data_IF_095975680436
#
_entry.id   IF_095975680436
#
_cell.length_a   1.000
_cell.length_b   1.000
_cell.length_c   1.000
_cell.angle_alpha   90.00
_cell.angle_beta   90.00
_cell.angle_gamma   90.00
#
_symmetry.space_group_name_H-M   'P 1'
#
loop_
_entity.id
_entity.type
_entity.pdbx_description
1 polymer ?
#
# COMPACT_ATOMS: atom_id res chain seq x y z
N UNK A 1 -32.48 36.24 24.04
CA UNK A 1 -31.73 35.00 24.73
C UNK A 1 -31.36 33.51 24.37
N UNK A 2 -32.78 32.72 24.61
CA UNK A 2 -32.73 31.56 24.10
C UNK A 2 -32.35 31.02 22.91
N UNK A 3 -32.59 31.77 22.08
CA UNK A 3 -32.08 31.49 20.47
C UNK A 3 -30.16 31.39 19.79
N UNK A 4 -29.72 32.59 21.15
CA UNK A 4 -28.36 32.22 21.39
C UNK A 4 -27.75 31.14 21.79
N UNK A 5 -28.56 31.02 22.85
CA UNK A 5 -28.21 29.45 23.74
C UNK A 5 -27.85 28.23 22.88
N UNK A 6 -28.98 28.15 22.30
CA UNK A 6 -29.24 26.82 21.60
C UNK A 6 -28.24 26.37 20.80
N UNK A 7 -28.12 27.81 19.99
CA UNK A 7 -26.76 27.72 19.15
C UNK A 7 -25.42 27.46 19.10
N UNK A 8 -25.04 27.70 20.87
CA UNK A 8 -23.64 27.67 21.44
C UNK A 8 -23.90 26.14 22.39
N UNK A 9 -24.89 25.41 22.30
CA UNK A 9 -25.71 24.05 22.53
C UNK A 9 -24.86 23.07 21.37
N UNK A 10 -25.68 23.50 20.29
CA UNK A 10 -25.54 22.87 19.55
C UNK A 10 -23.90 22.88 18.59
N UNK A 11 -23.67 24.13 18.39
CA UNK A 11 -22.09 24.25 18.22
C UNK A 11 -20.61 23.59 19.37
N UNK A 12 -20.93 23.46 20.52
CA UNK A 12 -20.71 22.69 21.24
C UNK A 12 -20.66 20.52 21.00
N UNK A 13 -22.23 20.28 21.06
CA UNK A 13 -22.37 19.05 20.47
C UNK A 13 -21.86 18.65 19.11
N UNK A 14 -21.67 20.15 18.35
CA UNK A 14 -21.03 19.33 16.88
C UNK A 14 -19.62 19.17 17.19
N UNK A 15 -18.66 19.69 17.97
CA UNK A 15 -17.56 19.99 17.97
C UNK A 15 -17.05 18.77 19.07
N UNK A 16 -18.09 18.09 20.33
CA UNK A 16 -18.00 16.84 20.47
C UNK A 16 -17.98 15.61 19.54
N UNK A 17 -18.94 15.55 18.17
CA UNK A 17 -18.97 14.82 17.50
C UNK A 17 -17.58 14.73 16.67
N UNK A 18 -16.74 15.64 16.37
CA UNK A 18 -15.80 16.02 15.39
C UNK A 18 -14.72 15.12 16.17
N UNK A 19 -14.60 15.15 17.56
CA UNK A 19 -13.55 14.39 18.63
C UNK A 19 -13.74 13.16 18.58
N UNK A 20 -14.96 12.43 18.31
CA UNK A 20 -15.35 11.01 17.63
C UNK A 20 -15.25 10.48 16.67
N UNK A 21 -14.92 11.14 15.50
CA UNK A 21 -14.57 10.94 13.86
C UNK A 21 -13.35 9.91 14.27
N UNK A 22 -13.82 8.64 13.61
CA UNK A 22 -11.98 7.97 13.44
C UNK A 22 -11.01 8.35 12.62
N UNK A 23 -10.05 8.38 13.48
CA UNK A 23 -8.79 9.67 12.55
C UNK A 23 -8.36 7.99 11.40
N UNK A 24 -8.13 8.96 10.08
CA UNK A 24 -7.98 7.52 9.28
C UNK A 24 -6.39 6.73 9.90
N UNK A 25 -6.16 5.64 10.27
CA UNK A 25 -4.96 5.20 10.58
C UNK A 25 -4.33 5.74 9.22
N UNK A 26 -3.44 6.26 9.57
CA UNK A 26 -2.18 6.45 8.55
C UNK A 26 -1.57 4.77 8.16
N UNK A 27 -1.44 4.58 6.78
CA UNK A 27 -1.04 3.41 6.05
C UNK A 27 0.10 3.76 6.55
N UNK A 28 1.44 2.84 7.22
CA UNK A 28 3.04 2.93 7.15
C UNK A 28 3.09 2.94 5.30
N UNK A 29 3.41 3.68 4.59
CA UNK A 29 3.89 4.05 3.28
C UNK A 29 5.12 3.73 3.01
N UNK A 30 4.70 2.65 3.01
CA UNK A 30 6.84 1.40 2.32
C UNK A 30 7.47 1.63 1.18
N UNK A 31 8.61 2.67 1.28
CA UNK A 31 9.32 2.78 0.23
C UNK A 31 10.12 1.76 0.26
N UNK A 32 10.50 1.26 -1.23
CA UNK A 32 11.80 0.26 -1.87
C UNK A 32 12.64 0.79 -2.39
N UNK A 33 13.94 0.32 -2.49
CA UNK A 33 14.82 1.12 -3.34
C UNK A 33 16.18 -0.21 -3.86
N UNK A 34 16.16 -0.22 -4.84
CA UNK A 34 16.98 -1.46 -5.30
C UNK A 34 18.53 -0.40 -5.91
N UNK A 35 19.67 -0.80 -5.33
CA UNK A 35 20.93 -0.48 -5.88
C UNK A 35 20.79 1.27 -5.78
N UNK A 36 19.69 1.93 -4.47
CA UNK A 36 20.02 3.06 -4.14
C UNK A 36 18.93 3.58 -5.24
N UNK A 37 18.63 3.61 -5.40
CA UNK A 37 17.21 3.93 -7.07
C UNK A 37 15.98 3.67 -6.42
N UNK A 38 15.10 4.36 -6.05
CA UNK A 38 13.59 4.19 -5.78
C UNK A 38 12.91 3.62 -6.36
N UNK A 39 12.37 2.79 -6.44
CA UNK A 39 11.52 1.68 -6.95
C UNK A 39 10.32 2.10 -7.35
N UNK A 40 10.10 2.55 -8.86
CA UNK A 40 8.69 2.89 -8.68
C UNK A 40 7.47 1.58 -9.03
N UNK A 41 6.82 1.76 -8.37
CA UNK A 41 5.57 0.26 -8.65
C UNK A 41 4.08 1.45 -9.33
N UNK A 42 3.92 0.51 -10.17
CA UNK A 42 2.62 0.88 -11.31
C UNK A 42 1.33 -0.38 -10.73
N UNK A 43 1.76 -0.53 -9.78
CA UNK A 43 0.51 -1.68 -9.37
C UNK A 43 0.36 -1.69 -7.95
N UNK A 44 0.52 -3.02 -7.68
CA UNK A 44 -0.12 -3.00 -6.16
C UNK A 44 0.91 -2.36 -5.02
N UNK A 45 0.68 -1.67 -4.36
CA UNK A 45 1.73 -0.69 -3.02
C UNK A 45 2.12 -2.08 -2.15
N UNK A 46 3.59 -1.75 -1.37
CA UNK A 46 3.84 -3.22 -0.79
C UNK A 46 3.43 -2.58 0.72
N UNK A 47 3.33 -3.26 1.67
CA UNK A 47 2.73 -3.48 2.86
C UNK A 47 3.26 -4.36 4.14
N UNK A 48 2.72 -4.02 5.01
CA UNK A 48 3.26 -5.29 6.21
C UNK A 48 2.00 -5.87 6.55
N UNK A 49 2.64 -7.06 6.59
CA UNK A 49 1.33 -8.27 7.01
C UNK A 49 2.14 -9.67 7.66
N UNK A 50 1.62 -9.49 8.95
CA UNK A 50 2.47 -10.77 10.19
C UNK A 50 3.89 -10.16 10.14
N UNK A 51 4.37 -9.07 10.53
CA UNK A 51 5.05 -7.76 10.56
C UNK A 51 6.39 -8.34 9.43
N UNK A 52 6.17 -8.74 8.61
CA UNK A 52 6.70 -8.58 6.95
C UNK A 52 6.46 -7.94 5.86
N UNK A 53 7.27 -7.44 5.35
CA UNK A 53 7.21 -6.44 4.29
C UNK A 53 6.59 -7.78 3.03
N UNK A 54 5.30 -7.33 2.65
CA UNK A 54 4.88 -7.47 1.33
C UNK A 54 4.95 -7.02 0.09
N UNK A 55 5.52 -7.36 -0.97
CA UNK A 55 6.11 -6.90 -1.97
C UNK A 55 6.16 -7.40 -3.30
N UNK A 56 5.31 -6.62 -4.38
CA UNK A 56 4.89 -7.01 -5.84
C UNK A 56 5.96 -7.64 -6.02
N UNK A 57 6.08 -9.28 -6.74
CA UNK A 57 6.99 -10.17 -7.11
C UNK A 57 7.86 -9.60 -8.38
N UNK A 58 6.70 -9.47 -9.00
CA UNK A 58 6.87 -8.93 -10.37
C UNK A 58 8.22 -7.65 -10.22
N UNK A 59 7.45 -7.00 -9.80
CA UNK A 59 8.30 -5.27 -9.59
C UNK A 59 9.57 -6.10 -8.98
N UNK A 60 9.76 -6.25 -7.61
CA UNK A 60 11.11 -7.24 -7.26
C UNK A 60 12.17 -7.63 -8.45
N UNK A 61 11.44 -8.87 -9.04
CA UNK A 61 12.05 -9.32 -9.97
C UNK A 61 13.20 -8.48 -11.03
N UNK A 62 11.73 -7.49 -11.50
CA UNK A 62 12.15 -6.66 -12.92
C UNK A 62 13.37 -5.80 -12.24
N UNK A 63 13.27 -5.26 -11.15
CA UNK A 63 14.13 -4.09 -10.55
C UNK A 63 15.45 -5.24 -10.61
N UNK A 64 15.51 -6.41 -10.04
CA UNK A 64 16.34 -6.94 -9.86
C UNK A 64 17.10 -7.56 -11.57
N UNK A 65 16.67 -6.99 -12.42
CA UNK A 65 17.01 -7.91 -13.84
C UNK A 65 16.41 -9.07 -14.41
N UNK A 66 15.70 -9.92 -13.72
CA UNK A 66 14.92 -10.44 -14.13
C UNK A 66 13.53 -10.29 -15.37
N UNK A 67 13.24 -10.83 -16.25
CA UNK A 67 12.18 -10.69 -16.96
C UNK A 67 10.70 -11.76 -16.84
N UNK A 68 9.72 -11.47 -16.18
CA UNK A 68 9.01 -11.87 -15.50
C UNK A 68 7.71 -12.17 -16.82
N UNK A 69 7.17 -13.68 -17.17
CA UNK A 69 5.94 -13.68 -17.98
C UNK A 69 4.78 -14.46 -17.29
N UNK A 70 3.52 -14.42 -17.50
CA UNK A 70 2.62 -15.26 -17.08
C UNK A 70 1.73 -16.30 -17.92
N UNK A 71 1.58 -17.61 -17.67
CA UNK A 71 0.57 -17.97 -18.42
C UNK A 71 -0.26 -18.26 -18.03
N UNK A 72 -1.62 -18.01 -18.31
CA UNK A 72 -3.09 -17.86 -16.97
C UNK A 72 -3.36 -19.56 -18.23
N UNK A 73 -2.55 -20.12 -18.73
CA UNK A 73 -3.26 -21.28 -18.97
C UNK A 73 -3.38 -22.05 -18.34
N UNK A 74 -1.76 -22.17 -17.25
CA UNK A 74 -1.30 -23.03 -16.71
C UNK A 74 -1.48 -22.52 -15.30
N UNK A 75 -1.82 -21.47 -15.16
CA UNK A 75 -1.54 -20.44 -13.93
C UNK A 75 -0.02 -20.33 -13.19
N UNK A 76 0.95 -20.12 -13.90
CA UNK A 76 1.81 -19.90 -13.30
C UNK A 76 2.91 -18.97 -13.99
N UNK A 77 3.93 -18.33 -13.10
CA UNK A 77 4.74 -17.29 -13.34
C UNK A 77 6.27 -17.77 -13.84
N UNK A 78 7.16 -17.27 -14.74
CA UNK A 78 7.93 -17.81 -15.12
C UNK A 78 9.12 -16.75 -15.20
N UNK A 79 9.93 -17.13 -14.34
CA UNK A 79 10.95 -15.61 -14.14
C UNK A 79 12.28 -16.22 -15.06
N UNK A 80 13.05 -15.51 -15.50
CA UNK A 80 13.88 -15.42 -16.74
C UNK A 80 15.30 -14.65 -16.02
N UNK A 81 16.60 -14.74 -15.32
CA UNK A 81 17.35 -14.40 -15.46
C UNK A 81 18.97 -15.24 -16.14
N UNK A 82 19.33 -14.31 -16.95
CA UNK A 82 20.47 -14.63 -17.48
C UNK A 82 19.92 -16.54 -18.05
N UNK A 83 20.82 -17.30 -17.35
CA UNK A 83 20.72 -18.62 -17.74
C UNK A 83 19.61 -19.40 -16.39
N UNK A 84 19.15 -18.17 -15.36
CA UNK A 84 18.63 -19.17 -14.37
C UNK A 84 16.97 -19.08 -14.47
N UNK A 85 16.11 -19.90 -14.63
CA UNK A 85 14.77 -20.08 -14.42
C UNK A 85 14.12 -20.72 -13.18
N UNK A 86 12.80 -19.75 -13.03
CA UNK A 86 11.98 -20.23 -12.14
C UNK A 86 11.33 -19.89 -12.26
N UNK A 87 10.29 -21.08 -12.19
CA UNK A 87 8.63 -21.82 -12.22
C UNK A 87 7.78 -21.56 -10.97
N UNK A 88 6.65 -20.70 -10.84
CA UNK A 88 6.02 -20.73 -9.80
C UNK A 88 4.66 -20.52 -10.00
#
# INVERSE_FOLDING_TARGET
MLKKLTAIVMMAVLAVVIMFLPSPAAAAEVTVAVNWRPLSLSGPQPYVAGGIVMLPLRAASEALGAHVSWDGANNNATLLRGNNVAII
#
